data_IF_833351592772
#
_entry.id   IF_833351592772
#
_cell.length_a   1.000
_cell.length_b   1.000
_cell.length_c   1.000
_cell.angle_alpha   90.00
_cell.angle_beta   90.00
_cell.angle_gamma   90.00
#
_symmetry.space_group_name_H-M   'P 1'
#
loop_
_entity.id
_entity.type
_entity.pdbx_description
1 polymer ?
#
# COMPACT_ATOMS: atom_id res chain seq x y z
N UNK A 1 -8.00 -8.95 8.48
CA UNK A 1 -6.32 -9.28 7.87
C UNK A 1 -5.28 -8.28 7.71
N UNK A 2 -4.02 -8.57 8.05
CA UNK A 2 -2.85 -7.86 7.99
C UNK A 2 -2.21 -7.83 6.66
N UNK A 3 -1.75 -6.39 6.55
CA UNK A 3 -1.24 -6.22 5.45
C UNK A 3 0.25 -5.16 5.32
N UNK A 4 0.97 -6.07 4.88
CA UNK A 4 2.16 -5.09 5.42
C UNK A 4 2.56 -4.94 3.15
N UNK A 5 2.70 -3.07 3.29
CA UNK A 5 3.53 -2.74 2.58
C UNK A 5 4.94 -1.69 2.54
N UNK A 6 5.72 -2.67 1.44
CA UNK A 6 6.92 -2.01 0.89
C UNK A 6 7.13 -0.52 0.61
N UNK A 7 7.95 0.08 0.74
CA UNK A 7 7.94 1.38 0.16
C UNK A 7 7.94 1.37 -1.35
N UNK A 8 7.85 2.76 -2.13
CA UNK A 8 8.61 2.47 -3.28
C UNK A 8 9.52 2.30 -4.02
N UNK A 9 9.45 1.47 -5.02
CA UNK A 9 10.47 0.74 -5.45
C UNK A 9 11.55 2.17 -6.43
N UNK A 10 12.79 2.50 -6.01
CA UNK A 10 13.47 3.29 -6.61
C UNK A 10 14.70 2.36 -7.07
N UNK A 11 14.30 1.20 -7.89
CA UNK A 11 15.40 0.47 -8.78
C UNK A 11 15.85 0.98 -9.95
N UNK A 12 14.97 1.55 -10.95
CA UNK A 12 14.84 2.45 -11.70
C UNK A 12 14.89 3.71 -11.73
N UNK A 13 15.16 4.37 -10.09
CA UNK A 13 15.85 5.64 -10.73
C UNK A 13 17.29 6.23 -9.81
N UNK A 14 17.68 6.56 -10.91
CA UNK A 14 18.92 7.02 -11.32
C UNK A 14 19.81 7.72 -9.96
N UNK A 15 20.94 7.03 -9.31
CA UNK A 15 21.69 7.39 -7.98
C UNK A 15 21.63 8.62 -7.68
N UNK A 16 21.74 9.90 -8.29
CA UNK A 16 21.60 11.14 -7.56
C UNK A 16 20.16 11.50 -7.48
N UNK A 17 18.68 11.03 -7.52
CA UNK A 17 17.66 11.52 -8.03
C UNK A 17 16.76 10.32 -6.90
N UNK A 18 17.82 8.99 -6.36
CA UNK A 18 17.09 8.27 -5.09
C UNK A 18 16.98 9.03 -3.93
N UNK A 19 15.53 8.84 -3.24
CA UNK A 19 15.49 9.28 -1.99
C UNK A 19 15.19 8.71 -1.09
N UNK A 20 15.72 8.63 0.39
CA UNK A 20 16.14 8.15 1.47
C UNK A 20 14.46 8.39 1.78
N UNK A 21 13.62 6.90 1.60
CA UNK A 21 11.91 6.87 2.31
C UNK A 21 12.57 6.46 4.10
N UNK A 22 11.83 7.57 4.54
CA UNK A 22 11.95 7.40 5.74
C UNK A 22 10.37 6.80 6.33
N UNK A 23 10.50 5.23 6.08
CA UNK A 23 9.67 4.56 6.74
C UNK A 23 9.70 4.31 8.38
N UNK A 24 8.71 3.72 9.12
CA UNK A 24 9.23 3.39 10.50
C UNK A 24 10.82 2.44 10.59
N UNK A 25 11.13 1.97 11.57
CA UNK A 25 12.24 1.46 12.47
C UNK A 25 12.27 0.29 11.33
N UNK A 26 10.96 -0.34 10.42
CA UNK A 26 10.91 -1.73 10.00
C UNK A 26 11.23 -1.37 8.61
N UNK A 27 11.10 -0.66 8.29
CA UNK A 27 11.34 -0.16 6.61
C UNK A 27 10.11 -0.24 5.72
N UNK A 28 9.06 0.08 6.39
CA UNK A 28 7.94 -0.90 6.07
C UNK A 28 6.48 -0.57 6.48
N UNK A 29 5.41 -0.71 5.79
CA UNK A 29 3.66 0.01 7.07
C UNK A 29 3.55 -1.26 7.20
N UNK A 30 2.85 -1.31 7.96
CA UNK A 30 1.59 -2.23 8.74
C UNK A 30 0.01 -1.91 8.89
N UNK A 31 -0.57 -2.54 7.96
CA UNK A 31 -1.90 -2.05 8.08
C UNK A 31 -2.94 -3.06 8.55
N UNK A 32 -4.10 -2.72 9.37
CA UNK A 32 -4.86 -3.53 9.85
C UNK A 32 -6.36 -3.31 8.91
N UNK A 33 -6.57 -4.08 8.23
CA UNK A 33 -7.55 -3.94 7.36
C UNK A 33 -9.15 -4.49 7.75
N UNK A 34 -9.78 -3.41 7.75
CA UNK A 34 -11.00 -3.25 8.87
C UNK A 34 -12.65 -4.45 7.66
N UNK A 35 -12.03 -3.91 6.27
CA UNK A 35 -13.40 -4.31 5.76
C UNK A 35 -12.73 -5.14 4.45
N UNK A 36 -11.76 -6.19 4.65
CA UNK A 36 -10.91 -7.37 4.03
C UNK A 36 -11.91 -8.04 2.92
N UNK A 37 -13.06 -8.26 3.35
CA UNK A 37 -14.31 -8.90 2.14
C UNK A 37 -14.67 -8.12 1.45
N UNK A 38 -14.91 -6.45 1.50
CA UNK A 38 -15.36 -5.87 0.82
C UNK A 38 -14.23 -5.50 -0.31
N UNK A 39 -12.91 -5.78 0.31
CA UNK A 39 -11.65 -5.95 -1.23
C UNK A 39 -11.71 -7.04 -1.90
N UNK A 40 -12.11 -8.58 -1.31
CA UNK A 40 -12.18 -9.47 -1.87
C UNK A 40 -13.23 -9.75 -2.96
N UNK A 41 -14.29 -8.92 -2.40
CA UNK A 41 -15.86 -9.23 -2.91
C UNK A 41 -15.64 -8.35 -4.54
N UNK A 42 -15.00 -7.11 -4.54
CA UNK A 42 -14.63 -5.89 -5.63
C UNK A 42 -13.70 -6.53 -6.66
N UNK A 43 -12.79 -7.56 -5.91
CA UNK A 43 -11.95 -8.05 -6.55
C UNK A 43 -12.68 -8.96 -7.27
N UNK A 44 -13.17 -10.03 -6.61
CA UNK A 44 -13.63 -10.88 -7.42
C UNK A 44 -14.96 -10.75 -8.72
N UNK A 45 -15.19 -9.71 -8.50
CA UNK A 45 -16.31 -9.02 -9.32
C UNK A 45 -15.96 -8.40 -10.55
N UNK A 46 -14.51 -8.45 -10.28
CA UNK A 46 -13.58 -7.47 -11.57
C UNK A 46 -14.34 -5.72 -11.63
N UNK A 47 -14.53 -5.62 -10.09
CA UNK A 47 -14.90 -3.79 -10.72
C UNK A 47 -13.78 -3.27 -9.67
N UNK A 48 -13.09 -2.40 -10.90
CA UNK A 48 -12.14 -1.86 -10.37
C UNK A 48 -12.34 -0.45 -9.66
N UNK A 49 -13.44 0.50 -10.01
CA UNK A 49 -13.87 1.01 -9.34
C UNK A 49 -14.28 1.01 -8.01
N UNK A 50 -15.10 -0.25 -7.43
CA UNK A 50 -15.01 -0.30 -6.71
C UNK A 50 -14.18 -0.90 -5.37
N UNK A 51 -13.20 -1.60 -6.38
CA UNK A 51 -11.49 -2.02 -5.76
C UNK A 51 -10.78 -0.80 -5.57
N UNK A 52 -10.83 0.24 -5.84
CA UNK A 52 -9.90 1.91 -5.92
C UNK A 52 -10.74 1.93 -4.60
N UNK A 53 -11.60 2.32 -4.48
CA UNK A 53 -12.71 3.00 -3.17
C UNK A 53 -12.88 2.23 -2.19
N UNK A 54 -12.72 0.82 -2.00
CA UNK A 54 -12.31 -0.25 -1.13
C UNK A 54 -11.13 0.00 -0.21
N UNK A 55 -9.99 -0.33 -1.17
CA UNK A 55 -8.61 0.34 -0.60
C UNK A 55 -8.51 2.14 0.26
N UNK A 56 -8.63 2.99 -1.04
CA UNK A 56 -8.79 4.52 -0.67
C UNK A 56 -9.22 4.58 0.70
N UNK A 57 -10.17 3.97 1.28
CA UNK A 57 -10.92 4.01 2.77
C UNK A 57 -10.01 3.51 4.02
N UNK A 58 -9.12 2.00 3.09
CA UNK A 58 -7.97 1.82 4.19
C UNK A 58 -6.50 2.85 4.52
N UNK A 59 -6.42 3.17 3.11
CA UNK A 59 -4.99 3.44 2.69
C UNK A 59 -5.12 5.42 3.52
N UNK A 60 -6.11 5.70 3.83
CA UNK A 60 -5.86 6.85 4.65
C UNK A 60 -5.75 7.07 5.99
N UNK A 61 -5.14 5.89 6.72
CA UNK A 61 -4.04 6.11 7.61
C UNK A 61 -2.79 6.28 7.33
N UNK A 62 -2.34 6.52 6.35
CA UNK A 62 -0.88 6.98 5.67
C UNK A 62 -0.51 8.35 5.47
N UNK A 63 -2.09 9.28 5.64
CA UNK A 63 -2.07 10.84 5.49
C UNK A 63 -0.65 10.91 4.49
N UNK A 64 0.30 12.29 5.32
CA UNK A 64 1.17 12.41 4.59
C UNK A 64 2.43 11.85 4.09
N UNK A 65 2.46 10.44 4.17
CA UNK A 65 3.06 9.57 3.50
C UNK A 65 2.65 8.58 2.29
N UNK A 66 1.35 9.18 1.80
CA UNK A 66 0.90 8.42 1.01
C UNK A 66 1.77 8.04 -0.25
N UNK A 67 1.99 8.97 -0.37
CA UNK A 67 3.54 9.23 -1.81
C UNK A 67 4.97 8.50 -1.97
N UNK A 68 5.14 7.83 -0.60
CA UNK A 68 6.25 6.61 -0.28
C UNK A 68 5.38 5.43 -0.82
N UNK A 69 4.23 5.16 -0.74
CA UNK A 69 3.37 4.08 -1.38
C UNK A 69 2.58 3.56 -2.43
N UNK A 70 2.41 5.00 -3.24
CA UNK A 70 1.90 4.91 -4.93
C UNK A 70 2.66 4.03 -5.87
N UNK A 71 3.76 3.89 -5.65
CA UNK A 71 4.31 2.43 -5.96
C UNK A 71 4.74 1.50 -5.27
N UNK A 72 4.38 0.92 -4.73
CA UNK A 72 4.68 -0.13 -3.49
C UNK A 72 5.38 -1.03 -4.18
N UNK A 73 6.93 -1.96 -3.97
CA UNK A 73 7.73 -2.74 -4.11
C UNK A 73 6.89 -4.08 -4.37
N UNK A 74 6.48 -4.20 -2.56
CA UNK A 74 5.30 -5.34 -3.17
C UNK A 74 4.38 -5.51 -1.62
N UNK A 75 3.28 -5.43 -1.68
CA UNK A 75 2.33 -5.96 -0.74
C UNK A 75 2.46 -6.94 -0.42
N UNK A 76 2.38 -7.48 0.84
CA UNK A 76 2.21 -8.71 1.52
C UNK A 76 0.77 -9.19 2.41
N UNK A 77 0.62 -9.86 2.64
CA UNK A 77 -0.71 -10.54 2.87
C UNK A 77 -0.62 -11.59 4.46
N UNK A 78 -1.22 -11.42 5.77
CA UNK A 78 -1.31 -12.59 6.24
C UNK A 78 -2.51 -12.42 7.18
N UNK A 79 -3.16 -13.73 7.33
CA UNK A 79 -4.64 -13.89 8.04
C UNK A 79 -4.19 -14.88 9.28
#
# INVERSE_FOLDING_TARGET
TRVEIQPLDQSAVADPRRRVITTDVAGFRRLRIRNWDRIVDAWAAGDDEALSDAWDDQLTDLGSQWGQYEYATSVGFSA
#
